data_IF_081756844978
#
_entry.id   IF_081756844978
#
_cell.length_a   1.000
_cell.length_b   1.000
_cell.length_c   1.000
_cell.angle_alpha   90.00
_cell.angle_beta   90.00
_cell.angle_gamma   90.00
#
_symmetry.space_group_name_H-M   'P 1'
#
loop_
_entity.id
_entity.type
_entity.pdbx_description
1 polymer ?
#
# COMPACT_ATOMS: atom_id res chain seq x y z
N UNK A 1 18.28 0.24 27.67
CA UNK A 1 16.97 1.11 27.64
C UNK A 1 17.04 2.38 28.01
N UNK A 2 17.94 3.04 28.99
CA UNK A 2 17.85 4.17 29.32
C UNK A 2 19.03 5.12 27.58
N UNK A 3 19.93 4.27 27.16
CA UNK A 3 20.36 5.22 26.34
C UNK A 3 19.89 5.68 24.95
N UNK A 4 18.53 5.37 25.09
CA UNK A 4 17.73 5.76 23.59
C UNK A 4 16.75 7.14 24.74
N UNK A 5 16.62 6.75 25.96
CA UNK A 5 15.77 8.09 26.79
C UNK A 5 16.72 9.50 26.82
N UNK A 6 18.07 8.89 26.88
CA UNK A 6 19.24 10.22 26.94
C UNK A 6 19.27 10.39 25.77
N UNK A 7 19.25 10.08 24.86
CA UNK A 7 19.44 10.54 23.34
C UNK A 7 18.41 10.98 22.81
N UNK A 8 17.26 11.19 23.50
CA UNK A 8 15.84 11.85 23.36
C UNK A 8 15.87 12.58 23.54
N UNK A 9 16.33 12.71 25.33
CA UNK A 9 16.48 14.03 25.46
C UNK A 9 16.70 15.00 25.14
N UNK A 10 18.46 14.54 24.49
CA UNK A 10 19.10 15.48 24.07
C UNK A 10 18.10 15.92 22.52
N UNK A 11 17.62 15.32 21.80
CA UNK A 11 16.73 15.82 21.07
C UNK A 11 15.51 16.91 21.35
N UNK A 12 15.06 17.02 22.49
CA UNK A 12 13.80 17.48 23.05
C UNK A 12 14.84 19.09 23.58
N UNK A 13 15.67 19.37 23.99
CA UNK A 13 16.65 20.20 24.45
C UNK A 13 16.85 21.05 23.48
N UNK A 14 17.22 20.15 22.00
CA UNK A 14 17.89 20.94 20.94
C UNK A 14 16.27 21.28 20.32
N UNK A 15 15.09 20.75 19.89
CA UNK A 15 13.55 21.20 19.12
C UNK A 15 13.09 22.20 21.21
N UNK A 16 13.22 22.16 21.81
CA UNK A 16 12.86 23.51 22.67
C UNK A 16 13.60 24.77 22.26
N UNK A 17 15.01 24.30 22.38
CA UNK A 17 16.15 25.62 21.63
C UNK A 17 15.88 26.67 20.84
N UNK A 18 14.68 25.76 19.65
CA UNK A 18 14.70 26.12 18.40
C UNK A 18 13.71 27.35 18.87
N UNK A 19 13.46 28.50 17.75
CA UNK A 19 12.80 29.99 17.26
C UNK A 19 11.44 28.83 17.40
N UNK A 20 9.98 29.80 17.51
CA UNK A 20 9.05 29.10 17.31
C UNK A 20 8.53 29.09 15.72
N UNK A 21 8.96 29.55 14.74
CA UNK A 21 8.78 29.67 13.61
C UNK A 21 9.54 28.32 13.22
N UNK A 22 10.94 27.66 13.11
CA UNK A 22 11.46 26.16 13.34
C UNK A 22 11.06 25.49 13.96
N UNK A 23 10.15 25.32 15.00
CA UNK A 23 9.63 24.37 15.33
C UNK A 23 8.41 23.90 15.06
N UNK A 24 7.48 24.80 14.10
CA UNK A 24 6.40 25.04 13.68
C UNK A 24 6.62 24.26 12.51
N UNK A 25 7.42 25.03 11.76
CA UNK A 25 8.06 24.10 10.31
C UNK A 25 8.44 22.98 10.49
N UNK A 26 8.68 22.33 11.18
CA UNK A 26 9.48 20.83 11.93
C UNK A 26 8.75 19.67 12.45
N UNK A 27 7.51 20.18 12.61
CA UNK A 27 5.98 19.54 13.14
C UNK A 27 5.71 19.68 11.49
N UNK A 28 5.35 20.67 10.76
CA UNK A 28 4.39 20.72 9.77
C UNK A 28 5.09 19.76 8.50
N UNK A 29 6.56 19.81 8.32
CA UNK A 29 7.20 18.78 7.80
C UNK A 29 6.66 17.12 8.20
N UNK A 30 6.91 17.12 9.39
CA UNK A 30 6.77 15.78 10.12
C UNK A 30 5.25 14.88 9.47
N UNK A 31 4.67 15.86 9.55
CA UNK A 31 3.19 16.06 9.58
C UNK A 31 3.31 15.60 8.28
N UNK A 32 3.10 15.96 7.25
CA UNK A 32 3.38 15.88 5.85
C UNK A 32 3.96 14.48 5.42
N UNK A 33 4.78 13.92 6.36
CA UNK A 33 5.66 13.22 6.10
C UNK A 33 4.54 11.96 6.33
N UNK A 34 4.28 11.92 7.66
CA UNK A 34 3.55 11.54 7.88
C UNK A 34 2.23 10.67 7.23
N UNK A 35 1.42 11.97 6.92
CA UNK A 35 0.03 11.63 5.88
C UNK A 35 0.61 11.32 4.29
N UNK A 36 1.62 11.75 4.20
CA UNK A 36 2.46 10.58 2.87
C UNK A 36 2.61 9.73 3.07
N UNK A 37 2.93 9.11 4.03
CA UNK A 37 3.16 7.62 4.56
C UNK A 37 2.40 6.71 4.91
N UNK A 38 0.84 7.57 5.31
CA UNK A 38 -0.44 6.87 5.37
C UNK A 38 -1.20 6.73 4.73
N UNK A 39 -0.97 7.62 3.04
CA UNK A 39 -1.80 7.56 2.01
C UNK A 39 -0.96 6.81 1.25
N UNK A 40 0.37 6.19 1.35
CA UNK A 40 1.23 5.49 0.69
C UNK A 40 0.23 3.93 1.34
N UNK A 41 0.10 3.80 2.45
CA UNK A 41 0.05 2.52 3.10
C UNK A 41 -1.81 1.96 2.94
N UNK A 42 -2.55 3.49 2.70
CA UNK A 42 -3.53 2.86 2.57
C UNK A 42 -3.91 2.68 1.01
N UNK A 43 -3.27 3.31 0.12
CA UNK A 43 -3.25 2.90 -1.34
C UNK A 43 -2.66 1.24 -1.35
N UNK A 44 -1.61 1.15 -1.21
CA UNK A 44 -1.07 0.18 -1.14
C UNK A 44 -2.08 -1.48 -0.33
N UNK A 45 -2.72 -1.02 0.62
CA UNK A 45 -3.41 -1.81 1.24
C UNK A 45 -5.45 -2.42 0.04
N UNK A 46 -5.33 -0.66 -0.37
CA UNK A 46 -6.58 -1.02 -1.40
C UNK A 46 -6.39 -1.88 -3.08
N UNK A 47 -4.77 -1.58 -3.28
CA UNK A 47 -4.42 -2.37 -4.61
C UNK A 47 -3.68 -3.94 -4.25
N UNK A 48 -4.07 -4.34 -3.07
CA UNK A 48 -3.66 -5.49 -2.75
C UNK A 48 -5.31 -6.50 -2.19
N UNK A 49 -6.24 -5.44 -1.85
CA UNK A 49 -7.70 -5.74 -2.16
C UNK A 49 -8.50 -5.99 -3.20
N UNK A 50 -7.57 -5.30 -4.00
CA UNK A 50 -8.19 -5.16 -5.55
C UNK A 50 -8.04 -6.12 -6.74
N UNK A 51 -6.70 -7.02 -6.06
CA UNK A 51 -6.15 -7.96 -6.69
C UNK A 51 -6.30 -9.41 -6.28
N UNK A 52 -6.98 -8.95 -4.92
CA UNK A 52 -7.23 -10.86 -4.46
C UNK A 52 -8.82 -10.66 -5.02
N UNK A 53 -9.53 -9.53 -5.33
CA UNK A 53 -10.70 -9.87 -5.95
C UNK A 53 -10.55 -10.03 -7.34
N UNK A 54 -10.00 -9.56 -7.96
CA UNK A 54 -9.74 -9.47 -9.68
C UNK A 54 -9.29 -11.27 -9.94
N UNK A 55 -8.35 -11.66 -8.81
CA UNK A 55 -8.07 -12.95 -8.73
C UNK A 55 -9.11 -14.08 -8.58
N UNK A 56 -10.18 -13.46 -7.85
CA UNK A 56 -11.22 -14.43 -7.65
C UNK A 56 -12.27 -14.56 -9.28
N UNK A 57 -12.85 -13.57 -9.66
CA UNK A 57 -13.49 -12.95 -10.74
C UNK A 57 -12.76 -13.93 -12.03
N UNK A 58 -11.57 -13.57 -12.31
CA UNK A 58 -11.12 -14.14 -13.09
C UNK A 58 -10.98 -15.94 -13.19
N UNK A 59 -10.92 -16.45 -12.07
CA UNK A 59 -10.86 -17.68 -11.74
C UNK A 59 -12.63 -18.34 -12.25
N UNK A 60 -13.53 -17.66 -11.59
CA UNK A 60 -15.13 -17.60 -12.34
C UNK A 60 -15.15 -17.47 -13.13
N UNK A 61 -14.73 -16.55 -14.43
CA UNK A 61 -14.92 -16.70 -15.68
C UNK A 61 -14.44 -17.47 -16.50
N UNK A 62 -13.59 -18.84 -16.85
CA UNK A 62 -12.75 -19.66 -17.31
C UNK A 62 -13.87 -21.37 -17.80
N UNK A 63 -14.65 -20.98 -17.31
CA UNK A 63 -15.89 -22.56 -17.70
C UNK A 63 -16.15 -22.25 -19.06
N UNK A 64 -16.17 -21.51 -20.04
CA UNK A 64 -16.95 -21.57 -21.25
C UNK A 64 -16.01 -21.54 -22.61
N UNK A 65 -14.66 -21.40 -22.60
CA UNK A 65 -13.94 -21.77 -23.72
C UNK A 65 -13.68 -22.83 -23.80
N UNK A 66 -13.68 -23.96 -23.12
CA UNK A 66 -13.42 -25.47 -22.96
C UNK A 66 -14.23 -25.90 -24.01
N UNK A 67 -15.67 -25.87 -24.20
CA UNK A 67 -16.51 -26.14 -25.11
C UNK A 67 -16.92 -25.94 -26.29
N UNK A 68 -16.20 -24.96 -26.98
CA UNK A 68 -16.37 -24.51 -27.99
C UNK A 68 -15.36 -25.40 -29.33
N UNK A 69 -14.46 -25.39 -28.86
CA UNK A 69 -12.75 -26.14 -29.50
C UNK A 69 -13.28 -28.08 -29.82
N UNK A 70 -14.09 -28.48 -28.74
CA UNK A 70 -14.75 -29.91 -28.72
C UNK A 70 -15.62 -30.12 -29.89
N UNK A 71 -16.40 -29.27 -30.36
CA UNK A 71 -17.53 -29.35 -31.18
C UNK A 71 -16.66 -29.64 -32.65
N UNK A 72 -15.97 -28.97 -33.36
CA UNK A 72 -15.59 -28.87 -34.00
C UNK A 72 -14.25 -29.68 -34.89
N UNK A 73 -14.53 -30.72 -34.36
CA UNK A 73 -13.46 -31.72 -34.47
C UNK A 73 -13.82 -33.13 -34.93
N UNK A 74 -14.83 -32.96 -35.14
CA UNK A 74 -16.05 -34.54 -34.97
C UNK A 74 -16.55 -34.73 -36.49
N UNK A 75 -16.45 -33.76 -37.24
CA UNK A 75 -17.50 -33.29 -38.43
C UNK A 75 -16.45 -33.35 -40.12
N UNK A 76 -15.49 -34.75 -39.55
CA UNK A 76 -14.42 -34.20 -40.82
C UNK A 76 -13.99 -36.14 -40.94
N UNK A 77 -14.97 -37.11 -40.45
CA UNK A 77 -14.91 -38.63 -40.43
C UNK A 77 -16.03 -38.77 -41.09
N UNK A 78 -16.24 -38.37 -42.04
CA UNK A 78 -17.08 -39.66 -43.08
C UNK A 78 -16.38 -40.50 -43.77
#
# INVERSE_FOLDING_TARGET
>A
MHTIAQWWDSVELWLTGLPFVLQVSLVMVVLAVIAMLVVRVLSALIDRVADALDSRLARAHRPEAAGHGAAEGNDDSV
#
